data_IF_655788801653
#
_entry.id   IF_655788801653
#
_cell.length_a   1.000
_cell.length_b   1.000
_cell.length_c   1.000
_cell.angle_alpha   90.00
_cell.angle_beta   90.00
_cell.angle_gamma   90.00
#
_symmetry.space_group_name_H-M   'P 1'
#
loop_
_entity.id
_entity.type
_entity.pdbx_description
1 polymer ?
#
# COMPACT_ATOMS: atom_id res chain seq x y z
N UNK A 1 -24.88 11.16 -4.45
CA UNK A 1 -25.43 12.00 -5.57
C UNK A 1 -26.03 13.01 -4.64
N UNK A 2 -27.21 12.19 -3.79
CA UNK A 2 -27.94 13.48 -3.28
C UNK A 2 -28.18 14.14 -1.97
N UNK A 3 -26.78 13.63 -1.43
CA UNK A 3 -25.90 14.67 -0.24
C UNK A 3 -25.13 15.96 -1.55
N UNK A 4 -24.70 15.47 -2.00
CA UNK A 4 -23.51 16.44 -2.79
C UNK A 4 -24.04 17.47 -3.19
N UNK A 5 -25.43 17.00 -4.59
CA UNK A 5 -27.16 17.96 -4.81
C UNK A 5 -26.95 19.01 -3.87
N UNK A 6 -27.63 18.46 -2.86
CA UNK A 6 -27.81 19.57 -1.79
C UNK A 6 -27.18 20.75 -0.97
N UNK A 7 -25.74 19.84 -0.92
CA UNK A 7 -24.82 20.69 -0.47
C UNK A 7 -24.23 21.78 -1.43
N UNK A 8 -24.64 21.48 -2.54
CA UNK A 8 -24.12 22.08 -4.04
C UNK A 8 -24.52 23.74 -4.17
N UNK A 9 -26.13 23.35 -3.44
CA UNK A 9 -26.94 24.52 -3.29
C UNK A 9 -27.49 25.34 -1.77
N UNK A 10 -26.51 24.94 -1.52
CA UNK A 10 -25.91 25.87 0.05
C UNK A 10 -26.58 25.07 1.40
N UNK A 11 -27.13 23.59 1.43
CA UNK A 11 -27.18 23.23 2.58
C UNK A 11 -26.48 22.99 3.00
N UNK A 12 -25.74 22.56 4.81
CA UNK A 12 -25.10 22.29 5.36
C UNK A 12 -25.37 20.36 5.91
N UNK A 13 -23.92 19.83 5.69
CA UNK A 13 -24.57 18.13 6.36
C UNK A 13 -24.87 17.96 7.72
N UNK A 14 -25.00 18.80 8.69
CA UNK A 14 -25.99 19.02 9.91
C UNK A 14 -27.11 19.03 9.38
N UNK A 15 -27.89 19.91 8.49
CA UNK A 15 -29.30 20.00 7.83
C UNK A 15 -30.12 18.91 7.22
N UNK A 16 -28.86 17.86 6.97
CA UNK A 16 -29.48 17.17 5.89
C UNK A 16 -29.12 15.67 7.07
N UNK A 17 -30.19 14.73 6.60
CA UNK A 17 -30.68 13.18 7.07
C UNK A 17 -29.89 12.10 6.98
N UNK A 18 -29.05 11.56 7.20
CA UNK A 18 -28.18 10.30 6.56
C UNK A 18 -29.52 9.98 6.03
N UNK A 19 -29.05 9.39 4.90
CA UNK A 19 -30.24 8.23 3.83
C UNK A 19 -29.96 6.94 4.30
N UNK A 20 -29.28 6.03 5.00
CA UNK A 20 -29.00 5.00 5.54
C UNK A 20 -29.71 4.90 6.95
N UNK A 21 -29.58 5.80 7.73
CA UNK A 21 -30.12 5.57 9.20
C UNK A 21 -31.27 6.61 9.56
N UNK A 22 -32.12 7.34 8.55
CA UNK A 22 -32.99 8.27 8.58
C UNK A 22 -33.36 9.24 9.64
N UNK A 23 -32.80 9.29 10.76
CA UNK A 23 -33.15 9.55 12.03
C UNK A 23 -31.52 10.32 12.51
N UNK A 24 -30.58 10.36 11.92
CA UNK A 24 -29.29 10.66 12.15
C UNK A 24 -28.94 11.75 11.12
N UNK A 25 -27.79 12.82 11.22
CA UNK A 25 -27.18 13.95 10.50
C UNK A 25 -26.67 13.46 9.40
N UNK A 26 -26.67 13.71 8.40
CA UNK A 26 -25.85 13.51 7.17
C UNK A 26 -24.30 13.85 8.14
N UNK A 27 -23.85 14.34 8.32
CA UNK A 27 -22.34 15.18 9.62
C UNK A 27 -22.19 13.69 10.35
N UNK A 28 -23.11 12.43 10.71
CA UNK A 28 -22.95 11.33 11.35
C UNK A 28 -21.85 10.43 10.82
N UNK A 29 -20.70 10.46 11.79
CA UNK A 29 -19.73 9.50 11.53
C UNK A 29 -19.74 8.44 12.31
N UNK A 30 -19.88 7.08 11.15
CA UNK A 30 -19.94 5.44 12.17
C UNK A 30 -18.88 5.29 12.79
N UNK A 31 -18.41 4.75 13.49
CA UNK A 31 -17.24 4.34 14.31
C UNK A 31 -17.34 2.83 13.44
N UNK A 32 -16.16 2.57 13.02
CA UNK A 32 -15.43 1.44 12.27
C UNK A 32 -14.60 1.10 12.50
N UNK A 33 -14.62 -0.22 12.94
CA UNK A 33 -12.96 -1.42 13.14
C UNK A 33 -12.17 -2.19 12.33
N UNK A 34 -12.60 -1.50 11.46
CA UNK A 34 -11.85 -2.18 9.75
C UNK A 34 -11.03 -1.00 9.00
N UNK A 35 -10.16 -1.50 8.18
CA UNK A 35 -9.27 -0.39 7.25
C UNK A 35 -9.68 -0.80 6.00
N UNK A 36 -9.93 0.33 5.40
CA UNK A 36 -10.48 -0.21 3.34
C UNK A 36 -8.89 0.40 2.94
N UNK A 37 -8.25 -0.37 2.13
CA UNK A 37 -6.92 -0.11 1.43
C UNK A 37 -7.53 0.06 -0.11
N UNK A 38 -7.52 0.95 -0.91
CA UNK A 38 -8.02 1.22 -2.32
C UNK A 38 -6.77 1.19 -2.94
N UNK A 39 -6.35 0.88 -4.13
CA UNK A 39 -5.06 0.93 -4.71
C UNK A 39 -5.53 0.87 -6.21
N UNK A 40 -5.27 2.11 -7.49
CA UNK A 40 -5.51 2.26 -8.75
C UNK A 40 -4.35 0.75 -9.40
N UNK A 41 -5.21 0.42 -10.58
CA UNK A 41 -4.77 -0.09 -11.31
C UNK A 41 -4.38 0.57 -12.87
N UNK A 42 -2.83 0.32 -12.95
CA UNK A 42 -2.36 0.87 -14.15
C UNK A 42 -2.09 -0.12 -15.32
N UNK A 43 -1.99 0.19 -16.15
CA UNK A 43 -1.71 -0.55 -17.58
C UNK A 43 -1.04 -0.10 -18.36
N UNK A 44 -0.08 0.90 -18.28
CA UNK A 44 0.90 1.21 -19.20
C UNK A 44 2.04 0.47 -20.05
N UNK A 45 2.03 -1.11 -19.78
CA UNK A 45 2.47 -2.18 -20.42
C UNK A 45 1.30 -2.24 -21.91
N UNK A 46 0.20 -1.70 -21.60
CA UNK A 46 -0.90 -2.03 -23.17
C UNK A 46 -0.70 -0.80 -24.19
N UNK A 47 -0.02 0.12 -23.53
CA UNK A 47 -0.11 1.58 -24.01
C UNK A 47 1.32 2.01 -24.31
N UNK A 48 2.12 1.45 -25.75
CA UNK A 48 2.76 2.26 -25.95
C UNK A 48 3.03 3.80 -26.71
N UNK A 49 4.26 4.58 -25.77
CA UNK A 49 4.48 5.83 -26.22
C UNK A 49 3.38 6.42 -24.93
N UNK A 50 2.57 5.89 -24.16
CA UNK A 50 2.30 6.38 -22.81
C UNK A 50 2.85 6.95 -22.16
N UNK A 51 2.68 8.25 -21.29
CA UNK A 51 3.46 8.81 -20.50
C UNK A 51 3.36 8.15 -19.11
N UNK A 52 3.92 8.04 -18.22
CA UNK A 52 4.16 6.73 -17.00
C UNK A 52 4.11 7.50 -15.43
N UNK A 53 4.56 8.96 -15.73
CA UNK A 53 4.15 9.96 -15.05
C UNK A 53 2.72 10.33 -14.41
N UNK A 54 2.56 10.49 -13.07
CA UNK A 54 1.25 10.33 -12.62
C UNK A 54 1.50 11.64 -12.57
N UNK A 55 -0.07 12.31 -12.46
CA UNK A 55 -0.64 13.97 -12.51
C UNK A 55 -1.85 14.06 -12.20
N UNK A 56 -2.44 15.23 -12.08
CA UNK A 56 -3.86 15.58 -11.90
C UNK A 56 -4.87 14.62 -13.16
N UNK A 57 -4.42 13.96 -14.26
CA UNK A 57 -5.04 13.88 -15.37
C UNK A 57 -5.65 12.46 -14.55
N UNK A 58 -6.89 11.38 -14.71
CA UNK A 58 -6.48 10.10 -14.69
C UNK A 58 -6.42 9.08 -15.46
N UNK A 59 -5.52 8.32 -14.91
CA UNK A 59 -4.51 7.67 -15.63
C UNK A 59 -4.65 5.82 -15.60
N UNK A 60 -5.52 5.84 -14.66
CA UNK A 60 -5.56 4.22 -13.79
C UNK A 60 -6.43 3.89 -14.53
N UNK A 61 -6.67 1.99 -15.45
CA UNK A 61 -8.32 1.75 -15.63
C UNK A 61 -9.10 0.72 -14.62
N UNK A 62 -8.59 0.65 -13.77
CA UNK A 62 -9.68 0.23 -12.65
C UNK A 62 -8.94 0.33 -10.85
N UNK A 63 -9.29 -0.67 -10.51
CA UNK A 63 -8.61 -0.33 -8.61
C UNK A 63 -9.21 -1.64 -8.62
N UNK A 64 -8.35 -2.20 -7.01
CA UNK A 64 -8.51 -3.17 -6.19
C UNK A 64 -8.74 -2.16 -4.58
N UNK A 65 -9.65 -2.97 -4.02
CA UNK A 65 -10.12 -2.25 -2.82
C UNK A 65 -10.00 -3.64 -1.64
N UNK A 66 -9.28 -3.40 -0.55
CA UNK A 66 -9.40 -4.40 0.04
C UNK A 66 -9.18 -4.18 1.52
N UNK A 67 -10.04 -5.03 2.48
CA UNK A 67 -10.46 -4.69 3.70
C UNK A 67 -9.54 -5.42 4.60
N UNK A 68 -9.35 -5.35 5.76
CA UNK A 68 -8.09 -5.32 6.72
C UNK A 68 -8.63 -4.77 8.15
N UNK A 69 -8.32 -5.21 9.42
CA UNK A 69 -7.90 -5.01 10.57
C UNK A 69 -6.90 -3.89 11.05
N UNK A 70 -6.06 -4.18 10.01
CA UNK A 70 -5.11 -3.12 9.64
C UNK A 70 -4.56 -2.80 8.87
N UNK A 71 -3.80 -1.73 8.54
CA UNK A 71 -3.22 -0.96 6.86
C UNK A 71 -1.99 -1.80 6.66
N UNK A 72 -1.44 -2.65 7.28
CA UNK A 72 -0.55 -3.34 6.73
C UNK A 72 -1.14 -4.48 6.43
N UNK A 73 -2.46 -5.39 6.70
CA UNK A 73 -3.00 -6.70 6.35
C UNK A 73 -3.65 -5.71 4.38
N UNK A 74 -4.54 -4.62 4.85
CA UNK A 74 -5.34 -4.17 3.94
C UNK A 74 -4.36 -3.75 2.90
N UNK A 75 -3.56 -3.14 3.19
CA UNK A 75 -2.38 -2.93 1.75
C UNK A 75 -2.08 -3.96 1.00
N UNK A 76 -1.41 -5.46 1.90
CA UNK A 76 -0.89 -6.31 1.43
C UNK A 76 -2.07 -7.07 0.25
N UNK A 77 -3.20 -7.32 0.95
CA UNK A 77 -3.98 -7.58 0.51
C UNK A 77 -4.69 -7.31 -0.98
N UNK A 78 -4.51 -5.50 -1.29
CA UNK A 78 -5.01 -4.70 -1.88
C UNK A 78 -4.18 -5.03 -3.35
N UNK A 79 -2.74 -4.46 -2.71
CA UNK A 79 -1.42 -4.95 -3.79
C UNK A 79 -1.65 -6.52 -4.48
N UNK A 80 -2.12 -7.63 -3.83
CA UNK A 80 -1.98 -8.68 -4.50
C UNK A 80 -3.79 -8.69 -5.18
N UNK A 81 -4.73 -8.38 -4.86
CA UNK A 81 -5.67 -8.07 -5.82
C UNK A 81 -5.69 -7.23 -7.09
N UNK A 82 -4.69 -6.73 -7.70
CA UNK A 82 -4.43 -5.61 -8.46
C UNK A 82 -3.90 -7.09 -9.80
N UNK A 83 -3.72 -7.91 -9.50
CA UNK A 83 -3.13 -9.05 -10.80
C UNK A 83 -2.08 -8.87 -11.48
N UNK A 84 -1.45 -8.11 -10.60
CA UNK A 84 -0.14 -8.01 -11.54
C UNK A 84 1.15 -9.03 -11.18
N UNK A 85 1.13 -10.14 -10.42
CA UNK A 85 1.93 -10.80 -10.08
C UNK A 85 2.45 -10.60 -8.70
N UNK A 86 2.01 -9.35 -7.84
CA UNK A 86 2.42 -9.41 -6.57
C UNK A 86 2.02 -10.45 -5.51
N UNK A 87 2.71 -11.02 -4.47
CA UNK A 87 2.46 -11.68 -3.54
C UNK A 87 2.36 -10.86 -2.36
N UNK A 88 2.51 -9.03 -2.77
CA UNK A 88 2.25 -8.28 -1.64
C UNK A 88 3.38 -6.86 -1.56
N UNK A 89 4.15 -6.57 -0.48
CA UNK A 89 5.48 -5.42 -1.15
C UNK A 89 6.36 -6.09 -1.41
N UNK A 90 6.54 -6.54 -2.88
CA UNK A 90 7.79 -7.47 -3.31
C UNK A 90 8.88 -6.50 -3.56
N UNK A 91 10.14 -7.03 -3.61
CA UNK A 91 11.31 -6.64 -3.94
C UNK A 91 11.32 -5.71 -5.95
N UNK A 92 11.69 -4.56 -6.18
CA UNK A 92 11.48 -4.44 -7.42
C UNK A 92 13.65 -3.94 -8.20
N UNK A 93 13.47 -3.73 -8.99
CA UNK A 93 15.19 -3.45 -9.05
C UNK A 93 15.49 -1.73 -8.84
N UNK A 94 16.36 -1.55 -8.51
CA UNK A 94 17.03 -0.23 -7.98
C UNK A 94 17.16 0.55 -9.51
N UNK A 95 17.76 1.99 -9.60
CA UNK A 95 17.80 2.24 -10.43
C UNK A 95 19.49 2.18 -10.93
N UNK A 96 20.24 1.84 -9.95
CA UNK A 96 21.73 1.63 -10.14
C UNK A 96 22.36 -0.12 -9.91
N UNK A 97 23.07 -0.46 -10.56
CA UNK A 97 22.99 -1.54 -10.65
C UNK A 97 24.41 -1.99 -10.39
N UNK A 98 25.11 -1.03 -10.05
CA UNK A 98 27.30 -1.47 -9.83
C UNK A 98 27.26 -1.34 -7.70
N UNK A 99 25.89 -1.33 -7.54
CA UNK A 99 26.22 -1.62 -5.90
C UNK A 99 26.10 -0.77 -4.88
N UNK A 100 26.17 0.94 -5.37
CA UNK A 100 26.18 1.84 -4.11
C UNK A 100 25.91 2.90 -4.82
N UNK A 101 24.03 3.22 -4.68
CA UNK A 101 23.38 4.11 -4.96
C UNK A 101 23.25 5.46 -4.41
N UNK A 102 24.07 6.63 -5.22
CA UNK A 102 24.18 7.73 -4.49
C UNK A 102 23.00 7.82 -3.80
N UNK A 103 22.91 9.02 -2.95
CA UNK A 103 21.33 9.65 -1.64
C UNK A 103 20.86 10.42 -3.34
N UNK A 104 21.72 11.30 -4.07
CA UNK A 104 20.74 12.19 -5.06
C UNK A 104 19.91 11.08 -6.25
N UNK A 105 20.65 10.29 -6.44
CA UNK A 105 20.13 9.53 -7.39
C UNK A 105 18.67 8.85 -6.91
N UNK A 106 18.71 7.96 -5.19
CA UNK A 106 17.69 7.45 -4.74
C UNK A 106 16.43 8.62 -4.22
N UNK A 107 17.15 9.74 -4.40
CA UNK A 107 15.47 10.78 -3.70
C UNK A 107 15.08 10.74 -5.06
N UNK A 108 15.89 11.31 -6.30
CA UNK A 108 15.62 11.53 -7.75
C UNK A 108 14.58 10.25 -7.79
N UNK A 109 14.88 8.98 -8.24
CA UNK A 109 13.79 7.94 -7.84
C UNK A 109 12.54 8.31 -6.93
N UNK A 110 12.80 8.28 -5.79
CA UNK A 110 11.71 8.31 -5.01
C UNK A 110 10.90 9.45 -5.06
N UNK A 111 11.39 10.31 -5.76
CA UNK A 111 10.36 11.48 -6.36
C UNK A 111 9.93 11.47 -7.33
N UNK A 112 10.01 10.60 -8.30
CA UNK A 112 9.01 10.69 -9.13
C UNK A 112 8.08 9.93 -8.53
N UNK A 113 6.99 10.53 -9.75
CA UNK A 113 5.47 10.10 -9.25
C UNK A 113 4.73 9.07 -10.23
N UNK A 114 5.47 8.11 -9.92
CA UNK A 114 5.30 6.57 -11.01
C UNK A 114 4.56 5.61 -10.07
N UNK A 115 3.46 4.69 -10.93
CA UNK A 115 2.54 3.80 -10.46
C UNK A 115 3.26 2.80 -9.78
N UNK A 116 4.58 2.48 -9.30
CA UNK A 116 5.30 1.61 -8.48
C UNK A 116 6.01 2.38 -7.16
N UNK A 117 5.46 3.40 -7.10
CA UNK A 117 6.17 4.59 -6.16
C UNK A 117 6.12 3.27 -4.84
N UNK A 118 5.10 3.01 -4.46
CA UNK A 118 4.96 2.10 -3.04
C UNK A 118 5.72 0.97 -2.80
N UNK A 119 6.20 0.51 -4.04
CA UNK A 119 7.18 -0.43 -3.95
C UNK A 119 8.84 0.37 -4.12
N UNK A 120 8.87 1.28 -4.62
CA UNK A 120 10.14 1.99 -4.49
C UNK A 120 10.13 1.89 -2.70
N UNK A 121 9.40 2.92 -2.32
CA UNK A 121 9.44 3.24 -0.58
C UNK A 121 9.43 2.35 0.01
N UNK A 122 8.84 0.74 -0.39
CA UNK A 122 9.37 -0.22 0.00
C UNK A 122 10.82 -0.97 -0.09
N UNK A 123 11.34 -0.84 -0.85
CA UNK A 123 12.75 -1.04 -1.63
C UNK A 123 13.66 -0.28 -0.54
N UNK A 124 13.23 0.79 -0.81
CA UNK A 124 14.22 2.01 0.08
C UNK A 124 14.45 1.39 1.43
N UNK A 125 13.15 1.28 2.12
CA UNK A 125 13.29 0.97 3.48
C UNK A 125 14.29 -0.39 3.80
N UNK A 126 14.50 -1.46 2.88
CA UNK A 126 14.79 -2.53 2.86
C UNK A 126 16.89 -2.13 2.63
N UNK A 127 16.66 -1.40 2.41
CA UNK A 127 17.93 -0.88 1.79
C UNK A 127 18.42 -0.08 3.07
N UNK A 128 17.61 0.53 4.16
CA UNK A 128 18.23 1.44 5.11
C UNK A 128 17.95 2.55 5.02
N UNK A 129 17.37 2.71 4.18
CA UNK A 129 16.84 4.54 4.63
C UNK A 129 15.57 4.79 5.29
N UNK A 130 16.41 6.00 6.15
CA UNK A 130 15.48 6.87 7.19
C UNK A 130 14.04 7.00 6.72
N UNK A 131 12.72 6.66 7.31
CA UNK A 131 11.71 7.58 7.20
C UNK A 131 11.98 9.07 6.88
N UNK A 132 12.42 9.87 7.87
CA UNK A 132 12.51 11.33 7.49
C UNK A 132 13.10 11.59 5.75
N UNK A 133 13.95 10.73 5.60
CA UNK A 133 14.84 10.61 3.87
C UNK A 133 13.92 10.35 3.11
N UNK A 134 13.04 9.46 2.88
CA UNK A 134 11.94 9.69 2.09
C UNK A 134 10.72 9.92 2.34
N UNK A 135 9.97 11.18 3.16
CA UNK A 135 9.83 11.80 3.33
C UNK A 135 9.92 12.92 2.73
N UNK A 136 11.19 13.16 2.77
CA UNK A 136 12.01 14.30 2.24
C UNK A 136 11.68 14.42 0.62
N UNK A 137 11.78 13.17 0.06
CA UNK A 137 11.93 12.82 -0.91
C UNK A 137 10.34 12.51 -1.66
N UNK A 138 9.74 11.61 -1.42
CA UNK A 138 8.02 11.67 -1.32
C UNK A 138 6.79 12.19 -1.32
N UNK A 139 7.36 13.28 0.06
CA UNK A 139 6.05 14.28 0.36
C UNK A 139 5.43 13.14 0.89
N UNK A 140 5.07 11.93 0.84
CA UNK A 140 4.29 11.19 2.06
C UNK A 140 4.15 11.62 3.32
N UNK A 141 2.80 11.36 4.21
CA UNK A 141 3.07 11.23 5.43
C UNK A 141 3.86 10.15 5.91
N UNK A 142 4.21 10.80 7.03
CA UNK A 142 5.18 9.85 7.90
C UNK A 142 4.63 8.45 8.59
N UNK A 143 3.19 9.00 8.62
CA UNK A 143 2.46 7.70 9.30
C UNK A 143 2.21 6.64 8.14
N UNK A 144 2.35 6.49 7.14
CA UNK A 144 1.89 5.66 5.85
C UNK A 144 3.45 4.77 5.54
N UNK A 145 4.51 5.94 5.87
CA UNK A 145 5.96 5.08 5.59
C UNK A 145 6.43 4.28 6.86
N UNK A 146 6.11 4.85 8.32
CA UNK A 146 6.04 3.65 9.63
C UNK A 146 5.07 2.60 8.68
N UNK A 147 4.31 2.25 8.83
CA UNK A 147 3.31 1.16 8.38
C UNK A 147 3.63 0.62 7.42
N UNK A 148 4.47 0.61 6.16
CA UNK A 148 5.09 0.32 4.88
C UNK A 148 6.63 -0.50 6.24
N UNK A 149 7.31 0.48 6.78
CA UNK A 149 8.42 0.37 7.80
C UNK A 149 8.07 -0.58 8.71
N UNK A 150 7.04 -0.96 8.87
CA UNK A 150 6.42 -2.21 10.29
C UNK A 150 6.50 -3.77 9.10
N UNK A 151 5.88 -3.52 7.90
CA UNK A 151 6.01 -4.64 7.08
C UNK A 151 7.06 -5.08 6.79
N UNK A 152 8.27 -4.23 6.22
CA UNK A 152 9.63 -4.72 6.01
C UNK A 152 10.55 -5.17 7.43
N UNK A 153 9.92 -4.85 8.63
CA UNK A 153 10.44 -5.09 9.77
C UNK A 153 10.07 -6.52 9.95
N UNK A 154 8.71 -7.26 9.63
CA UNK A 154 8.12 -8.60 10.17
C UNK A 154 9.43 -9.28 8.75
N UNK A 155 9.24 -9.23 7.14
CA UNK A 155 9.90 -9.47 6.25
C UNK A 155 11.18 -9.67 7.41
N UNK A 156 11.81 -9.33 7.43
CA UNK A 156 13.12 -9.57 8.06
C UNK A 156 13.52 -10.43 9.19
N UNK A 157 11.77 -10.68 10.16
CA UNK A 157 11.78 -11.18 11.12
C UNK A 157 11.66 -12.78 10.44
N UNK A 158 10.82 -13.00 9.18
CA UNK A 158 10.41 -13.96 8.85
C UNK A 158 11.74 -14.70 8.01
N UNK A 159 12.79 -13.83 6.89
CA UNK A 159 14.04 -13.96 6.55
C UNK A 159 14.91 -14.52 7.58
N UNK A 160 15.04 -13.88 8.81
CA UNK A 160 15.84 -14.49 9.96
C UNK A 160 15.24 -15.59 10.55
N UNK A 161 13.82 -15.82 11.09
CA UNK A 161 13.94 -16.97 11.29
C UNK A 161 13.57 -18.49 10.57
N UNK A 162 13.34 -18.13 9.49
CA UNK A 162 11.97 -19.09 8.34
C UNK A 162 10.69 -19.16 8.56
N UNK A 163 10.82 -20.86 8.63
CA UNK A 163 8.92 -20.86 8.50
C UNK A 163 8.93 -20.82 9.93
N UNK A 164 7.51 -20.57 10.48
CA UNK A 164 6.76 -20.23 11.48
C UNK A 164 6.95 -21.82 11.91
N UNK A 165 7.53 -21.54 13.13
CA UNK A 165 7.60 -22.94 14.28
C UNK A 165 6.21 -22.96 15.18
N UNK A 166 5.38 -22.04 15.09
CA UNK A 166 4.26 -22.29 15.77
C UNK A 166 2.98 -21.47 15.36
N UNK A 167 1.72 -21.98 15.49
CA UNK A 167 0.39 -21.24 14.96
C UNK A 167 0.50 -20.17 15.25
N UNK A 168 0.84 -19.27 16.45
CA UNK A 168 0.97 -18.19 17.15
C UNK A 168 1.57 -17.26 15.90
N UNK A 169 3.11 -17.48 15.48
CA UNK A 169 3.69 -17.04 14.94
C UNK A 169 3.26 -17.02 13.48
N UNK A 170 2.77 -17.91 12.85
CA UNK A 170 1.83 -17.87 11.02
C UNK A 170 0.73 -17.04 11.56
N UNK A 171 -0.07 -16.99 12.57
CA UNK A 171 -1.14 -16.05 12.87
C UNK A 171 -0.68 -14.64 12.60
N UNK A 172 0.13 -14.32 13.18
CA UNK A 172 1.14 -13.10 13.46
C UNK A 172 1.19 -12.59 12.18
N UNK A 173 2.13 -13.40 11.28
CA UNK A 173 2.42 -13.13 10.00
C UNK A 173 1.39 -13.12 9.09
N UNK A 174 -0.07 -13.79 9.18
CA UNK A 174 -1.36 -13.72 8.46
C UNK A 174 -2.09 -12.35 8.79
N UNK A 175 -1.97 -12.24 10.07
CA UNK A 175 -2.87 -11.00 10.39
C UNK A 175 -2.05 -9.53 9.96
N UNK A 176 -0.93 -9.59 10.03
CA UNK A 176 -0.02 -9.00 9.00
C UNK A 176 -0.36 -8.72 7.43
N UNK A 177 -0.92 -9.63 6.95
CA UNK A 177 -1.48 -9.68 5.62
C UNK A 177 -0.40 -10.59 4.52
N UNK A 178 0.32 -10.89 5.22
CA UNK A 178 1.46 -11.91 4.36
C UNK A 178 0.91 -13.42 3.58
N UNK A 179 0.95 -13.30 2.83
CA UNK A 179 0.89 -14.44 1.64
C UNK A 179 1.50 -15.76 2.33
N UNK A 180 0.87 -17.40 2.10
CA UNK A 180 1.52 -18.45 2.19
C UNK A 180 2.81 -18.30 0.81
N UNK A 181 2.56 -17.62 -0.54
CA UNK A 181 3.73 -17.46 -1.13
C UNK A 181 4.93 -16.60 -0.98
N UNK A 182 4.53 -15.83 0.29
CA UNK A 182 5.60 -14.44 0.09
C UNK A 182 6.28 -15.32 1.83
N UNK A 183 5.44 -15.46 2.17
CA UNK A 183 6.50 -16.22 3.07
C UNK A 183 7.24 -17.27 3.24
N UNK A 184 6.77 -18.36 2.06
CA UNK A 184 8.20 -19.15 1.70
C UNK A 184 9.31 -18.56 0.66
N UNK A 185 8.93 -17.60 -0.03
CA UNK A 185 10.11 -16.84 -0.47
C UNK A 185 10.52 -16.05 0.46
N UNK A 186 10.41 -15.36 1.25
CA UNK A 186 11.60 -14.44 2.36
C UNK A 186 12.35 -15.82 3.74
N UNK A 187 11.30 -17.24 3.41
CA UNK A 187 11.58 -18.30 4.71
C UNK A 187 12.64 -19.01 3.22
N UNK A 188 12.74 -18.63 1.93
CA UNK A 188 13.69 -19.43 0.94
C UNK A 188 13.10 -21.04 0.96
N UNK A 189 11.97 -21.22 0.87
CA UNK A 189 11.43 -22.70 0.54
C UNK A 189 10.12 -22.70 -0.35
N UNK A 190 9.54 -23.91 -0.38
CA UNK A 190 8.67 -23.95 -1.80
C UNK A 190 6.90 -23.45 -0.87
N UNK A 191 6.23 -22.65 -1.50
CA UNK A 191 5.04 -22.52 -0.76
C UNK A 191 4.23 -23.32 -0.20
N UNK A 192 3.72 -24.63 -0.61
CA UNK A 192 3.51 -26.22 -0.17
C UNK A 192 4.18 -26.16 0.97
N UNK A 193 5.01 -25.44 1.95
CA UNK A 193 5.84 -25.83 3.06
C UNK A 193 4.74 -25.09 4.14
N UNK A 194 4.80 -23.92 3.63
CA UNK A 194 4.00 -23.19 4.46
C UNK A 194 2.64 -23.13 4.77
#
# INVERSE_FOLDING_TARGET
AKIAAKLSVGYTLDELANDITKVTPASFEPTVDYIVTKIPRFTFEKFNGAERLLSTSMKSVGEAMAIGRSFQESLQKALRSLETGLSGLDEIEMPDRAGEVSKDVLHGWLSEQTPDRILRIAQAIRKGLGVDEIHSATKWDKWFLNEIASIIEIEKQITKSGIPASKSELTFFKSAGFSDKRIAHLANVRAQTV
#
